data_IF_579133413146
#
_entry.id   IF_579133413146
#
_cell.length_a   1.000
_cell.length_b   1.000
_cell.length_c   1.000
_cell.angle_alpha   90.00
_cell.angle_beta   90.00
_cell.angle_gamma   90.00
#
_symmetry.space_group_name_H-M   'P 1'
#
loop_
_entity.id
_entity.type
_entity.pdbx_description
1 polymer ?
#
# COMPACT_ATOMS: atom_id res chain seq x y z
N UNK A 1 -2.93 76.18 -47.38
CA UNK A 1 -2.00 75.33 -47.45
C UNK A 1 -2.29 74.18 -47.14
N UNK A 2 -2.90 73.27 -47.31
CA UNK A 2 -3.68 72.02 -46.79
C UNK A 2 -3.10 70.71 -47.56
N UNK A 3 -1.76 69.99 -46.56
CA UNK A 3 -1.29 69.01 -47.34
C UNK A 3 -2.50 67.80 -46.75
N UNK A 4 -3.13 67.23 -47.28
CA UNK A 4 -3.68 65.51 -47.62
C UNK A 4 -2.70 64.92 -47.82
N UNK A 5 -2.35 64.20 -46.40
CA UNK A 5 -1.33 63.03 -46.06
C UNK A 5 -2.23 61.32 -46.64
N UNK A 6 -1.95 60.86 -47.83
CA UNK A 6 -2.74 59.80 -48.47
C UNK A 6 -2.15 58.42 -47.31
N UNK A 7 -3.26 57.49 -47.23
CA UNK A 7 -2.71 56.49 -46.03
C UNK A 7 -1.97 55.28 -47.04
N UNK A 8 -1.13 54.97 -46.59
CA UNK A 8 -0.14 54.02 -47.10
C UNK A 8 -0.93 52.56 -46.72
N UNK A 9 -1.31 52.02 -47.96
CA UNK A 9 -1.67 50.53 -47.48
C UNK A 9 -1.12 49.38 -47.02
N UNK A 10 -1.19 49.17 -45.80
CA UNK A 10 -0.15 48.26 -45.26
C UNK A 10 -0.88 46.83 -45.92
N UNK A 11 0.29 46.38 -46.86
CA UNK A 11 0.15 45.32 -47.30
C UNK A 11 0.43 43.83 -46.33
N UNK A 12 -0.67 43.19 -45.97
CA UNK A 12 -0.56 42.01 -45.07
C UNK A 12 0.33 41.10 -45.83
N UNK A 13 1.17 40.66 -45.04
CA UNK A 13 2.29 39.08 -44.94
C UNK A 13 1.31 38.16 -46.02
N UNK A 14 1.82 37.98 -47.28
CA UNK A 14 1.37 36.66 -47.64
C UNK A 14 1.99 35.58 -47.10
N UNK A 15 1.05 34.76 -46.19
CA UNK A 15 1.14 33.21 -45.99
C UNK A 15 1.60 32.56 -46.76
N UNK A 16 2.78 31.71 -47.20
CA UNK A 16 2.97 30.81 -48.15
C UNK A 16 2.16 29.64 -48.09
N UNK A 17 0.87 29.52 -48.76
CA UNK A 17 0.08 28.13 -48.77
C UNK A 17 1.19 27.01 -48.85
N UNK A 18 1.96 26.92 -48.86
CA UNK A 18 2.72 25.88 -48.96
C UNK A 18 3.66 24.52 -48.31
N UNK A 19 3.14 23.49 -48.31
CA UNK A 19 3.26 22.39 -47.82
C UNK A 19 2.94 22.37 -46.72
N UNK A 20 1.54 21.26 -46.42
CA UNK A 20 1.47 20.50 -45.37
C UNK A 20 2.87 19.46 -45.07
N UNK A 21 3.67 20.42 -44.43
CA UNK A 21 4.84 19.33 -44.04
C UNK A 21 4.11 18.25 -43.21
N UNK A 22 4.64 17.35 -43.80
CA UNK A 22 4.35 15.53 -43.69
C UNK A 22 5.09 15.71 -42.18
N UNK A 23 4.08 16.01 -41.14
CA UNK A 23 4.24 15.59 -39.68
C UNK A 23 5.04 14.62 -39.35
N UNK A 24 6.00 14.14 -39.16
CA UNK A 24 6.23 12.78 -38.98
C UNK A 24 5.28 12.45 -37.67
N UNK A 25 4.28 11.24 -38.30
CA UNK A 25 3.35 11.39 -36.72
C UNK A 25 4.09 10.24 -35.77
N UNK A 26 5.04 10.29 -35.43
CA UNK A 26 5.81 9.73 -34.25
C UNK A 26 6.94 10.66 -33.59
N UNK A 27 6.64 12.20 -34.16
CA UNK A 27 7.08 13.00 -33.12
C UNK A 27 5.93 14.18 -32.42
N UNK A 28 4.75 13.36 -32.35
CA UNK A 28 3.72 14.15 -31.73
C UNK A 28 3.69 13.97 -30.53
N UNK A 29 4.17 14.19 -29.18
CA UNK A 29 4.39 13.28 -27.83
C UNK A 29 2.65 13.96 -27.67
N UNK A 30 1.98 12.80 -27.06
CA UNK A 30 0.82 13.56 -26.58
C UNK A 30 0.61 14.20 -25.27
N UNK A 31 -0.29 15.31 -25.34
CA UNK A 31 -0.43 16.33 -24.41
C UNK A 31 -0.83 15.52 -22.85
N UNK A 32 0.05 15.53 -21.98
CA UNK A 32 -0.46 15.37 -20.69
C UNK A 32 -1.23 16.21 -19.92
N UNK A 33 -1.75 17.29 -20.44
CA UNK A 33 -2.48 18.20 -19.48
C UNK A 33 -3.61 17.88 -19.69
N UNK A 34 -4.37 17.33 -20.79
CA UNK A 34 -5.84 16.85 -20.82
C UNK A 34 -6.10 15.99 -21.27
N UNK A 35 -6.54 14.80 -20.45
CA UNK A 35 -7.12 13.50 -20.65
C UNK A 35 -7.74 13.16 -21.78
N UNK A 36 -8.99 13.77 -22.60
CA UNK A 36 -9.09 13.66 -23.56
C UNK A 36 -8.40 13.79 -25.16
N UNK A 37 -7.55 14.97 -24.76
CA UNK A 37 -6.64 15.59 -26.12
C UNK A 37 -5.19 14.31 -25.99
N UNK A 38 -4.95 13.76 -25.08
CA UNK A 38 -3.89 12.61 -24.74
C UNK A 38 -4.52 11.73 -25.22
N UNK A 39 -6.12 11.04 -24.90
CA UNK A 39 -6.60 9.53 -25.80
C UNK A 39 -6.95 9.91 -27.08
N UNK A 40 -7.41 11.18 -27.78
CA UNK A 40 -7.39 11.81 -28.90
C UNK A 40 -6.31 11.47 -29.65
N UNK A 41 -4.83 12.17 -29.42
CA UNK A 41 -4.03 12.09 -29.69
C UNK A 41 -3.07 10.36 -30.20
N UNK A 42 -3.59 9.68 -28.82
CA UNK A 42 -2.95 8.25 -28.65
C UNK A 42 -4.12 7.73 -30.09
N UNK A 43 -5.00 8.01 -29.95
CA UNK A 43 -6.23 7.15 -31.18
C UNK A 43 -5.69 7.38 -32.57
N UNK A 44 -4.76 8.71 -33.22
CA UNK A 44 -4.33 9.09 -34.00
C UNK A 44 -2.79 8.29 -34.95
N UNK A 45 -2.67 7.57 -33.64
CA UNK A 45 -0.95 7.58 -34.38
C UNK A 45 -1.29 5.76 -34.80
N UNK A 46 -0.37 5.47 -35.90
CA UNK A 46 -0.33 4.45 -36.59
C UNK A 46 -0.33 2.87 -35.92
N UNK A 47 -0.98 2.20 -36.25
CA UNK A 47 -0.66 0.78 -35.64
C UNK A 47 0.64 -0.06 -36.89
N UNK A 48 1.87 -0.67 -36.18
CA UNK A 48 2.40 -1.18 -36.82
C UNK A 48 2.37 -2.82 -37.39
N UNK A 49 2.64 -2.89 -38.72
CA UNK A 49 2.45 -4.06 -39.13
C UNK A 49 3.36 -5.37 -38.30
N UNK A 50 2.84 -6.75 -38.50
CA UNK A 50 4.13 -7.64 -37.48
C UNK A 50 5.25 -7.13 -38.24
N UNK A 51 5.73 -7.36 -39.47
CA UNK A 51 7.14 -7.00 -39.97
C UNK A 51 8.15 -5.91 -39.49
N UNK A 52 7.24 -4.51 -39.25
CA UNK A 52 7.37 -3.27 -38.47
C UNK A 52 7.97 -3.85 -36.68
N UNK A 53 6.79 -4.12 -36.48
CA UNK A 53 7.30 -4.62 -35.05
C UNK A 53 8.44 -5.94 -34.52
N UNK A 54 8.80 -6.66 -35.74
CA UNK A 54 9.94 -7.13 -35.13
C UNK A 54 11.11 -6.67 -35.76
N UNK A 55 11.11 -6.02 -36.80
CA UNK A 55 12.36 -4.90 -37.40
C UNK A 55 12.75 -4.06 -35.97
N UNK A 56 11.41 -3.17 -35.52
CA UNK A 56 12.23 -2.69 -34.27
C UNK A 56 12.39 -3.10 -33.67
N UNK A 57 11.68 -4.35 -32.76
CA UNK A 57 12.34 -4.74 -31.88
C UNK A 57 13.71 -5.75 -32.13
N UNK A 58 14.15 -6.30 -33.34
CA UNK A 58 15.46 -6.26 -33.54
C UNK A 58 16.64 -5.32 -33.12
N UNK A 59 15.94 -4.08 -33.96
CA UNK A 59 16.83 -3.13 -33.96
C UNK A 59 17.01 -2.46 -32.10
N UNK A 60 16.09 -2.51 -31.69
CA UNK A 60 16.22 -2.00 -30.46
C UNK A 60 16.94 -3.21 -29.31
N UNK A 61 16.99 -4.42 -29.26
CA UNK A 61 18.16 -5.31 -28.93
C UNK A 61 19.30 -5.26 -29.37
N UNK A 62 19.51 -5.24 -31.07
CA UNK A 62 20.78 -5.54 -31.40
C UNK A 62 21.78 -4.38 -31.09
N UNK A 63 20.66 -2.95 -31.70
CA UNK A 63 21.67 -1.98 -31.76
C UNK A 63 21.21 -0.87 -30.09
N UNK A 64 20.40 -0.93 -29.16
CA UNK A 64 19.94 -0.32 -28.64
C UNK A 64 19.26 0.70 -28.85
N UNK A 65 18.21 0.57 -30.18
CA UNK A 65 18.04 2.25 -30.41
C UNK A 65 16.58 2.77 -30.04
N UNK A 66 16.48 3.04 -29.20
CA UNK A 66 15.82 4.45 -28.56
C UNK A 66 14.66 5.03 -29.66
N UNK A 67 14.86 5.13 -30.67
CA UNK A 67 13.75 5.56 -31.74
C UNK A 67 13.10 4.69 -31.93
N UNK A 68 13.91 2.92 -32.54
CA UNK A 68 12.53 2.18 -32.62
C UNK A 68 11.62 1.72 -31.27
N UNK A 69 12.35 1.98 -30.18
CA UNK A 69 11.92 1.67 -28.54
C UNK A 69 10.86 2.19 -28.84
N UNK A 70 10.77 3.89 -29.04
CA UNK A 70 9.99 4.45 -29.05
C UNK A 70 8.39 4.39 -30.09
N UNK A 71 8.76 4.10 -30.99
CA UNK A 71 7.60 3.49 -31.72
C UNK A 71 7.02 2.45 -31.49
N UNK A 72 7.84 1.71 -30.67
CA UNK A 72 6.90 0.37 -30.35
C UNK A 72 6.11 1.19 -29.08
N UNK A 73 6.61 1.78 -28.45
CA UNK A 73 5.85 2.10 -27.22
C UNK A 73 4.47 3.08 -27.66
N UNK A 74 4.72 3.80 -28.35
CA UNK A 74 3.26 4.97 -29.64
C UNK A 74 2.57 4.49 -29.85
N UNK A 75 2.62 3.47 -30.60
CA UNK A 75 2.11 2.66 -31.39
C UNK A 75 1.05 1.45 -30.48
N UNK A 76 1.45 1.25 -28.97
CA UNK A 76 0.80 0.44 -28.24
C UNK A 76 0.45 1.10 -27.56
N UNK A 77 0.07 2.51 -27.07
CA UNK A 77 -0.52 3.37 -25.78
C UNK A 77 -1.88 3.31 -25.98
N UNK A 78 -2.57 3.25 -27.40
CA UNK A 78 -4.10 2.53 -27.39
C UNK A 78 -4.33 1.14 -27.00
N UNK A 79 -3.45 0.62 -26.82
CA UNK A 79 -4.09 -1.12 -25.88
C UNK A 79 -4.19 -0.54 -24.09
N UNK A 80 -2.89 0.38 -24.18
CA UNK A 80 -2.61 0.99 -22.69
C UNK A 80 -4.00 1.42 -22.01
N UNK A 81 -4.48 2.22 -22.97
CA UNK A 81 -5.42 3.18 -22.69
C UNK A 81 -7.35 2.66 -22.55
N UNK A 82 -6.93 1.30 -23.54
CA UNK A 82 -7.94 0.47 -23.47
C UNK A 82 -7.96 -0.33 -22.09
N UNK A 83 -6.99 -1.12 -21.90
CA UNK A 83 -7.21 -2.18 -20.84
C UNK A 83 -7.32 -0.78 -19.39
N UNK A 84 -7.08 0.07 -18.94
CA UNK A 84 -6.97 0.98 -18.22
C UNK A 84 -8.57 1.15 -17.82
N UNK A 85 -9.51 1.33 -18.74
CA UNK A 85 -10.52 2.06 -18.87
C UNK A 85 -11.32 0.52 -17.73
N UNK A 86 -11.23 -0.58 -17.99
CA UNK A 86 -11.44 -2.18 -17.27
C UNK A 86 -11.45 -1.51 -15.52
N UNK A 87 -10.68 -0.72 -15.35
CA UNK A 87 -10.07 -0.76 -13.95
C UNK A 87 -10.41 0.80 -13.07
N UNK A 88 -11.62 1.33 -13.77
CA UNK A 88 -12.02 2.70 -13.53
C UNK A 88 -13.27 2.27 -12.15
N UNK A 89 -13.62 1.10 -11.97
CA UNK A 89 -14.42 1.28 -11.18
C UNK A 89 -13.60 1.26 -9.60
N UNK A 90 -12.42 1.12 -9.52
CA UNK A 90 -11.72 1.19 -8.32
C UNK A 90 -11.32 2.59 -7.43
N UNK A 91 -12.00 3.86 -8.59
CA UNK A 91 -12.11 4.95 -8.40
C UNK A 91 -10.97 5.87 -8.15
N UNK A 92 -10.14 5.20 -8.30
CA UNK A 92 -8.75 6.21 -8.84
C UNK A 92 -8.50 6.85 -10.29
N UNK A 93 -8.20 8.01 -10.41
CA UNK A 93 -7.48 8.75 -11.69
C UNK A 93 -7.22 7.90 -12.85
N UNK A 94 -8.15 8.45 -13.85
CA UNK A 94 -7.72 7.44 -15.31
C UNK A 94 -6.42 7.68 -15.55
N UNK A 95 -5.87 9.35 -15.62
CA UNK A 95 -4.94 9.58 -16.10
C UNK A 95 -3.34 8.75 -15.24
N UNK A 96 -3.52 8.35 -13.95
CA UNK A 96 -2.64 7.56 -13.15
C UNK A 96 -2.40 6.37 -13.94
N UNK A 97 -4.33 5.37 -14.13
CA UNK A 97 -4.29 4.24 -14.20
C UNK A 97 -3.47 4.22 -16.09
N UNK A 98 -3.74 4.73 -16.80
CA UNK A 98 -2.96 4.67 -18.24
C UNK A 98 -0.95 5.30 -17.79
N UNK A 99 -0.48 6.06 -16.75
CA UNK A 99 0.44 6.29 -16.70
C UNK A 99 1.78 4.95 -16.25
N UNK A 100 0.66 4.45 -15.20
CA UNK A 100 1.44 3.17 -14.67
C UNK A 100 0.60 1.71 -15.75
N UNK A 101 0.21 1.83 -16.97
CA UNK A 101 0.02 1.19 -17.39
C UNK A 101 1.15 1.68 -18.94
N UNK A 102 1.27 2.74 -18.94
CA UNK A 102 2.45 2.67 -20.44
C UNK A 102 4.09 2.57 -19.34
N UNK A 103 4.01 2.43 -18.01
CA UNK A 103 5.29 1.83 -17.33
C UNK A 103 5.70 0.74 -17.79
N UNK A 104 4.24 -0.33 -16.98
CA UNK A 104 4.17 -1.40 -17.60
C UNK A 104 4.61 -2.29 -19.22
N UNK A 105 4.13 -1.16 -19.80
CA UNK A 105 3.99 -1.00 -21.28
C UNK A 105 6.07 -0.84 -22.02
N UNK A 106 6.79 0.16 -21.27
CA UNK A 106 8.09 0.48 -21.41
C UNK A 106 8.96 -0.86 -20.86
N UNK A 107 8.40 -1.49 -19.50
CA UNK A 107 8.93 -3.01 -19.46
C UNK A 107 8.91 -4.04 -20.17
N UNK A 108 7.76 -3.96 -21.12
CA UNK A 108 7.49 -5.20 -21.74
C UNK A 108 8.72 -5.10 -23.16
N UNK A 109 8.42 -3.31 -23.55
CA UNK A 109 9.25 -3.57 -24.40
C UNK A 109 10.56 -3.54 -24.44
N UNK A 110 11.53 -2.93 -23.34
CA UNK A 110 12.44 -3.47 -23.12
C UNK A 110 12.93 -5.44 -22.90
N UNK A 111 12.36 -5.80 -22.72
CA UNK A 111 12.51 -7.12 -22.42
C UNK A 111 11.51 -8.06 -23.62
N UNK A 112 10.98 -7.93 -24.45
CA UNK A 112 10.38 -8.15 -25.52
C UNK A 112 11.56 -8.74 -26.48
N UNK A 113 11.33 -10.19 -26.69
CA UNK A 113 12.35 -11.19 -27.68
C UNK A 113 11.35 -11.42 -28.95
N UNK A 114 11.92 -10.77 -30.30
CA UNK A 114 11.02 -11.17 -31.28
C UNK A 114 10.84 -12.55 -32.19
N UNK A 115 11.88 -13.35 -31.43
CA UNK A 115 12.13 -14.78 -32.03
C UNK A 115 11.46 -15.61 -31.31
N UNK A 116 10.48 -15.05 -30.28
CA UNK A 116 10.17 -15.81 -29.54
C UNK A 116 8.10 -16.47 -30.35
N UNK A 117 8.04 -15.78 -31.26
CA UNK A 117 6.91 -15.84 -32.62
C UNK A 117 5.42 -15.23 -31.66
N UNK A 118 5.59 -14.46 -30.87
CA UNK A 118 4.42 -13.77 -29.94
C UNK A 118 4.59 -12.37 -30.26
N UNK A 119 2.98 -11.89 -30.58
CA UNK A 119 2.96 -10.60 -30.89
C UNK A 119 3.25 -9.84 -29.52
N UNK A 120 4.11 -8.90 -30.00
CA UNK A 120 4.41 -7.80 -28.34
C UNK A 120 3.19 -7.45 -27.43
N UNK A 121 2.22 -6.84 -28.16
CA UNK A 121 0.29 -6.87 -27.67
C UNK A 121 0.39 -7.75 -26.62
N UNK A 122 0.14 -8.90 -26.99
CA UNK A 122 -0.27 -10.95 -26.10
C UNK A 122 0.81 -10.36 -25.00
N UNK A 123 2.04 -10.04 -25.59
CA UNK A 123 3.47 -10.05 -24.16
C UNK A 123 3.05 -8.59 -23.35
N UNK A 124 2.46 -7.80 -23.70
CA UNK A 124 2.52 -6.45 -23.12
C UNK A 124 1.23 -6.36 -22.09
N UNK A 125 0.99 -7.14 -22.81
CA UNK A 125 -0.79 -6.96 -21.76
C UNK A 125 -0.74 -7.92 -20.61
N UNK A 126 0.25 -8.27 -20.39
CA UNK A 126 0.72 -9.00 -18.74
C UNK A 126 1.43 -8.37 -18.09
N UNK A 127 2.05 -7.78 -18.61
CA UNK A 127 3.18 -6.13 -17.90
C UNK A 127 2.38 -4.82 -17.60
N UNK A 128 1.34 -4.92 -18.31
CA UNK A 128 0.82 -3.22 -18.35
C UNK A 128 -0.79 -3.33 -17.21
N UNK A 129 -0.86 -4.99 -17.14
CA UNK A 129 -2.16 -5.62 -15.82
C UNK A 129 -1.35 -5.39 -14.80
N UNK A 130 -0.41 -5.94 -15.08
CA UNK A 130 0.39 -5.88 -13.04
C UNK A 130 0.96 -4.51 -12.85
N UNK A 131 1.49 -3.46 -13.43
CA UNK A 131 1.71 -2.68 -12.83
C UNK A 131 0.42 -1.92 -12.54
N UNK A 132 -0.65 -2.16 -13.11
CA UNK A 132 -2.44 -0.93 -12.97
C UNK A 132 -2.48 -2.09 -11.68
N UNK A 133 -2.44 -3.41 -11.41
CA UNK A 133 -2.99 -3.99 -10.94
C UNK A 133 -2.22 -3.45 -9.41
N UNK A 134 -0.93 -3.39 -9.43
CA UNK A 134 -0.10 -3.12 -8.29
C UNK A 134 -0.12 -1.73 -7.52
N UNK A 135 -0.09 -0.85 -8.89
CA UNK A 135 -0.92 0.81 -8.32
C UNK A 135 -1.99 0.82 -7.48
N UNK A 136 -3.05 0.03 -8.13
CA UNK A 136 -4.43 -0.10 -7.96
C UNK A 136 -4.18 -0.36 -6.03
N UNK A 137 -3.32 -2.01 -5.90
CA UNK A 137 -3.26 -2.24 -4.27
C UNK A 137 -2.71 -0.81 -3.24
N UNK A 138 -1.60 -0.56 -3.90
CA UNK A 138 -1.13 0.43 -3.11
C UNK A 138 -1.67 1.91 -3.14
N UNK A 139 -2.72 2.39 -3.91
CA UNK A 139 -3.02 3.53 -3.82
C UNK A 139 -4.61 3.54 -3.85
N UNK A 140 -5.39 2.18 -3.72
CA UNK A 140 -6.72 1.99 -3.32
C UNK A 140 -7.39 3.40 -1.98
N UNK A 141 -6.49 2.84 -0.74
CA UNK A 141 -6.81 3.59 0.63
C UNK A 141 -5.75 3.90 0.68
N UNK A 142 -5.84 4.94 1.96
CA UNK A 142 -4.51 5.34 2.89
C UNK A 142 -3.50 3.80 3.33
N UNK A 143 -4.26 2.98 3.94
CA UNK A 143 -3.74 2.16 4.33
C UNK A 143 -4.04 0.90 3.36
N UNK A 144 -2.85 0.22 3.24
CA UNK A 144 -2.42 -1.06 2.42
C UNK A 144 -3.72 -1.99 2.97
N UNK A 145 -4.48 -2.46 1.70
CA UNK A 145 -5.57 -3.99 2.20
C UNK A 145 -5.04 -5.19 2.25
N UNK A 146 -4.30 -5.47 0.68
CA UNK A 146 -3.87 -6.53 0.52
C UNK A 146 -2.50 -7.03 0.39
N UNK A 147 -1.96 -7.26 1.25
CA UNK A 147 -0.40 -7.43 1.54
C UNK A 147 0.42 -8.50 1.12
N UNK A 148 -1.05 -9.92 1.42
CA UNK A 148 -0.07 -11.05 0.91
C UNK A 148 -0.80 -11.79 -0.21
N UNK A 149 -0.38 -13.12 -0.58
CA UNK A 149 -0.99 -13.40 -2.22
C UNK A 149 -2.29 -13.29 -1.92
N UNK A 150 -2.67 -14.57 -0.97
CA UNK A 150 -4.46 -14.38 -1.11
C UNK A 150 -5.19 -13.30 -1.03
N UNK A 151 -4.83 -12.54 -0.21
CA UNK A 151 -5.41 -11.38 -0.05
C UNK A 151 -5.71 -10.56 -1.17
N UNK A 152 -4.31 -10.71 -2.35
CA UNK A 152 -4.22 -9.74 -3.44
C UNK A 152 -5.38 -10.32 -4.33
N UNK A 153 -5.41 -11.91 -4.46
CA UNK A 153 -5.99 -12.76 -5.44
C UNK A 153 -7.42 -12.41 -4.87
N UNK A 154 -7.93 -11.98 -3.76
CA UNK A 154 -9.53 -11.78 -3.01
C UNK A 154 -9.44 -9.87 -3.71
N UNK A 155 -9.08 -9.57 -3.05
CA UNK A 155 -9.21 -8.64 -3.47
C UNK A 155 -9.71 -8.39 -5.10
N UNK A 156 -9.44 -8.81 -5.94
CA UNK A 156 -9.65 -8.50 -7.59
C UNK A 156 -10.80 -9.23 -8.08
N UNK A 157 -10.92 -10.40 -7.12
CA UNK A 157 -12.08 -11.44 -7.31
C UNK A 157 -13.53 -11.20 -6.30
N UNK A 158 -13.14 -11.11 -5.12
CA UNK A 158 -14.29 -10.70 -4.20
C UNK A 158 -15.43 -9.78 -4.85
N UNK A 159 -15.45 -8.85 -5.45
CA UNK A 159 -16.26 -7.57 -5.57
C UNK A 159 -17.07 -8.74 -7.03
N UNK A 160 -16.72 -8.99 -7.63
CA UNK A 160 -17.01 -9.84 -9.23
C UNK A 160 -17.62 -11.28 -9.09
N UNK A 161 -17.16 -11.50 -8.11
CA UNK A 161 -17.84 -13.03 -7.68
C UNK A 161 -19.12 -12.51 -6.70
N UNK A 162 -18.91 -11.93 -5.81
CA UNK A 162 -20.36 -11.06 -4.81
C UNK A 162 -21.11 -10.67 -5.83
N UNK A 163 -20.90 -9.97 -7.01
CA UNK A 163 -21.77 -9.48 -7.71
C UNK A 163 -23.09 -10.82 -8.64
N UNK A 164 -21.81 -12.00 -8.92
CA UNK A 164 -22.26 -13.20 -9.61
C UNK A 164 -23.24 -13.65 -8.59
N UNK A 165 -22.98 -13.81 -7.58
CA UNK A 165 -24.11 -14.36 -6.15
C UNK A 165 -25.09 -13.51 -6.37
N UNK A 166 -25.17 -12.47 -6.62
CA UNK A 166 -26.39 -11.29 -6.03
C UNK A 166 -27.24 -11.33 -7.36
N UNK A 167 -26.69 -11.50 -8.67
CA UNK A 167 -27.54 -11.89 -10.03
C UNK A 167 -28.40 -12.93 -10.24
N UNK A 168 -27.64 -14.70 -9.33
CA UNK A 168 -28.06 -15.53 -9.01
C UNK A 168 -29.46 -15.42 -7.81
N UNK A 169 -29.36 -14.69 -6.97
CA UNK A 169 -30.18 -14.80 -5.81
C UNK A 169 -31.69 -14.14 -6.37
N UNK A 170 -32.45 -14.66 -5.59
CA UNK A 170 -33.66 -14.37 -6.02
C UNK A 170 -33.63 -12.67 -5.33
N UNK A 171 -34.22 -11.44 -6.07
CA UNK A 171 -34.67 -9.90 -5.60
C UNK A 171 -34.83 -9.92 -4.09
N UNK A 172 -35.48 -10.74 -3.01
CA UNK A 172 -35.32 -10.54 -1.55
C UNK A 172 -34.42 -11.07 -0.55
N UNK A 173 -33.72 -11.28 -0.66
CA UNK A 173 -32.43 -11.28 -0.43
C UNK A 173 -31.09 -10.77 -0.25
N UNK A 174 -30.85 -9.35 -0.82
CA UNK A 174 -30.09 -8.66 -0.94
C UNK A 174 -29.47 -8.33 0.53
N UNK A 175 -28.55 -9.15 0.99
CA UNK A 175 -27.80 -9.06 2.28
C UNK A 175 -26.26 -8.39 1.80
N UNK A 176 -25.91 -7.55 2.14
CA UNK A 176 -24.52 -6.65 2.40
C UNK A 176 -23.30 -7.71 2.32
N UNK A 177 -23.87 -8.42 2.94
CA UNK A 177 -22.83 -9.84 3.83
C UNK A 177 -22.61 -11.05 3.16
N UNK A 178 -21.54 -11.87 2.77
CA UNK A 178 -21.63 -13.38 2.15
C UNK A 178 -21.96 -14.41 2.92
N UNK A 179 -22.88 -14.99 2.79
CA UNK A 179 -23.50 -16.32 3.57
C UNK A 179 -22.50 -17.11 3.41
N UNK A 180 -22.41 -18.32 4.66
CA UNK A 180 -21.47 -19.16 5.06
C UNK A 180 -20.90 -19.95 3.56
N UNK A 181 -22.07 -20.47 2.63
CA UNK A 181 -22.15 -21.34 1.50
C UNK A 181 -21.22 -20.73 0.49
N UNK A 182 -21.49 -19.07 0.06
CA UNK A 182 -20.72 -18.66 -0.50
C UNK A 182 -19.18 -18.11 -0.08
N UNK A 183 -18.89 -18.58 1.00
CA UNK A 183 -17.71 -17.64 1.75
C UNK A 183 -17.19 -19.58 1.54
N UNK A 184 -17.59 -20.46 1.50
CA UNK A 184 -16.68 -22.26 0.92
C UNK A 184 -16.53 -21.80 -0.35
N UNK A 185 -17.33 -21.80 -1.40
CA UNK A 185 -17.38 -21.55 -2.62
C UNK A 185 -16.56 -20.70 -3.26
N UNK A 186 -15.99 -19.76 -2.53
CA UNK A 186 -15.09 -18.57 -2.91
C UNK A 186 -13.89 -19.42 -2.62
N UNK A 187 -13.73 -19.86 -1.49
CA UNK A 187 -12.45 -20.38 -0.86
C UNK A 187 -12.12 -21.43 -1.92
N UNK A 188 -13.18 -22.01 -2.02
CA UNK A 188 -12.55 -23.16 -3.04
C UNK A 188 -12.29 -22.95 -4.48
N UNK A 189 -12.85 -21.90 -4.98
CA UNK A 189 -12.51 -21.58 -6.44
C UNK A 189 -11.40 -20.68 -6.45
N UNK A 190 -10.89 -19.88 -5.20
CA UNK A 190 -9.87 -19.23 -5.40
C UNK A 190 -8.74 -20.12 -4.67
N UNK A 191 -8.88 -21.07 -4.19
CA UNK A 191 -7.91 -22.16 -3.29
C UNK A 191 -7.40 -20.98 -2.25
N UNK A 192 -7.94 -20.62 -1.28
CA UNK A 192 -7.56 -19.69 -0.19
C UNK A 192 -8.16 -19.97 0.76
N UNK A 193 -8.27 -20.20 2.07
CA UNK A 193 -8.45 -19.95 3.47
C UNK A 193 -10.01 -19.51 4.11
N UNK A 194 -11.05 -19.79 4.15
CA UNK A 194 -11.99 -18.97 4.56
C UNK A 194 -12.04 -17.99 5.75
N UNK A 195 -11.11 -18.37 6.38
CA UNK A 195 -10.66 -16.98 7.61
C UNK A 195 -10.01 -15.81 6.58
N UNK A 196 -10.07 -16.32 5.21
CA UNK A 196 -8.93 -15.00 4.23
C UNK A 196 -9.94 -14.52 3.85
N UNK A 197 -11.32 -14.92 3.66
CA UNK A 197 -12.00 -14.43 2.74
C UNK A 197 -12.55 -13.60 3.90
N UNK A 198 -13.44 -13.94 4.82
CA UNK A 198 -14.28 -13.28 5.74
C UNK A 198 -13.09 -11.59 6.31
N UNK A 199 -12.08 -12.20 6.38
CA UNK A 199 -11.21 -11.03 6.78
C UNK A 199 -11.01 -10.06 5.49
N UNK A 200 -10.75 -10.25 4.52
CA UNK A 200 -11.12 -9.54 3.22
C UNK A 200 -11.97 -8.88 3.37
N UNK A 201 -13.41 -9.61 3.22
CA UNK A 201 -14.61 -8.81 3.22
C UNK A 201 -14.92 -7.61 4.32
N UNK A 202 -14.45 -7.85 5.56
CA UNK A 202 -14.55 -6.60 6.53
C UNK A 202 -13.94 -5.69 5.94
N UNK A 203 -12.34 -6.00 5.39
CA UNK A 203 -11.63 -4.96 5.16
C UNK A 203 -12.20 -4.06 3.98
N UNK A 204 -12.81 -5.14 3.02
CA UNK A 204 -13.51 -4.08 2.12
C UNK A 204 -14.66 -3.38 1.84
N UNK A 205 -15.44 -4.05 3.20
CA UNK A 205 -17.20 -3.50 3.59
C UNK A 205 -17.08 -1.70 3.72
N UNK A 206 -15.93 -1.24 4.37
CA UNK A 206 -15.81 0.10 5.26
C UNK A 206 -15.66 0.86 4.30
N UNK A 207 -15.27 2.22 3.94
CA UNK A 207 -14.47 3.04 3.46
C UNK A 207 -13.39 3.67 4.72
N UNK A 208 -12.20 5.15 3.95
CA UNK A 208 -11.86 5.87 5.10
C UNK A 208 -12.90 7.01 5.58
N UNK A 209 -12.61 7.30 6.71
CA UNK A 209 -14.04 8.09 7.15
C UNK A 209 -13.20 9.57 6.84
N UNK A 210 -13.87 10.17 6.45
CA UNK A 210 -12.83 11.84 7.18
C UNK A 210 -12.96 12.33 8.36
N UNK A 211 -12.23 12.62 8.90
CA UNK A 211 -11.78 13.35 10.71
C UNK A 211 -12.89 15.07 10.38
N UNK A 212 -12.50 15.87 9.33
CA UNK A 212 -12.49 16.67 9.34
C UNK A 212 -14.01 17.62 8.56
N UNK A 213 -15.10 18.18 9.47
CA UNK A 213 -16.27 18.57 8.72
C UNK A 213 -16.08 18.87 7.74
N UNK A 214 -17.18 17.82 6.73
CA UNK A 214 -17.65 17.73 5.31
C UNK A 214 -18.13 19.98 5.06
N UNK A 215 -17.40 20.25 4.24
CA UNK A 215 -17.99 22.16 4.03
C UNK A 215 -19.35 22.12 3.37
N UNK A 216 -20.45 22.17 4.47
CA UNK A 216 -22.01 22.44 4.38
C UNK A 216 -22.44 23.69 3.79
N UNK A 217 -23.10 23.65 3.16
CA UNK A 217 -23.66 24.90 2.08
C UNK A 217 -24.30 25.89 2.69
N UNK A 218 -24.51 25.51 3.99
CA UNK A 218 -25.83 26.35 4.62
C UNK A 218 -24.92 27.32 6.00
N UNK A 219 -23.49 27.80 5.86
CA UNK A 219 -22.28 27.74 6.48
C UNK A 219 -23.11 27.61 8.26
N UNK A 220 -23.20 26.42 8.25
CA UNK A 220 -23.69 26.51 9.88
C UNK A 220 -22.61 25.19 10.27
N UNK A 221 -21.57 25.60 11.18
CA UNK A 221 -20.51 24.96 11.66
C UNK A 221 -20.89 23.21 12.02
N UNK A 222 -20.84 22.69 11.20
CA UNK A 222 -20.75 21.28 11.30
C UNK A 222 -19.54 20.61 11.72
N UNK A 223 -20.20 19.93 12.73
CA UNK A 223 -19.31 19.36 14.22
C UNK A 223 -18.67 17.56 13.65
N UNK A 224 -17.52 18.11 12.82
CA UNK A 224 -16.18 16.77 12.34
C UNK A 224 -16.60 15.55 13.42
N UNK A 225 -16.02 14.14 12.59
CA UNK A 225 -16.04 13.25 13.76
C UNK A 225 -14.43 13.64 14.39
N UNK A 226 -13.72 14.42 14.23
CA UNK A 226 -12.44 14.86 15.23
C UNK A 226 -13.29 15.68 16.51
N UNK A 227 -14.30 16.04 16.47
CA UNK A 227 -14.76 16.62 17.52
C UNK A 227 -15.30 15.65 18.61
N UNK A 228 -15.87 14.35 18.25
CA UNK A 228 -15.61 13.15 19.05
C UNK A 228 -14.51 12.56 19.59
N UNK A 229 -13.70 12.48 19.10
CA UNK A 229 -12.48 11.59 19.32
C UNK A 229 -11.96 12.07 20.80
N UNK A 230 -11.99 10.91 21.70
CA UNK A 230 -11.62 11.30 23.15
C UNK A 230 -9.58 11.11 23.07
N UNK A 231 -8.85 12.18 23.62
CA UNK A 231 -7.79 11.84 24.01
C UNK A 231 -7.29 10.84 24.90
N UNK A 232 -7.14 10.21 25.25
CA UNK A 232 -6.94 8.61 26.10
C UNK A 232 -5.63 8.75 26.86
N UNK A 233 -4.54 9.84 26.26
CA UNK A 233 -3.35 10.08 26.84
C UNK A 233 -3.62 10.91 27.84
N UNK A 234 -4.58 11.94 28.17
CA UNK A 234 -5.11 12.41 29.42
C UNK A 234 -5.71 11.79 30.30
N UNK A 235 -6.47 10.22 30.26
CA UNK A 235 -7.10 9.56 30.90
C UNK A 235 -6.18 9.88 32.88
N UNK A 236 -7.42 10.32 33.77
CA UNK A 236 -6.96 10.23 35.30
C UNK A 236 -6.45 9.01 35.50
N UNK A 237 -6.86 7.88 35.33
CA UNK A 237 -7.04 6.67 35.73
C UNK A 237 -5.95 5.79 35.09
N UNK A 238 -5.64 6.02 33.69
CA UNK A 238 -4.71 5.53 33.20
C UNK A 238 -3.17 6.57 33.13
N UNK A 239 -3.13 7.68 33.75
CA UNK A 239 -2.25 8.85 34.43
C UNK A 239 -1.49 7.74 35.48
N UNK A 240 -2.91 7.84 36.81
CA UNK A 240 -2.33 7.02 38.13
C UNK A 240 -2.32 6.11 38.05
N UNK A 241 -2.58 4.88 37.13
CA UNK A 241 -1.91 3.37 36.72
C UNK A 241 -0.43 3.66 36.25
N UNK A 242 -0.30 4.59 35.32
CA UNK A 242 1.45 4.92 34.89
C UNK A 242 1.93 5.01 36.40
N UNK A 243 1.54 6.31 37.22
CA UNK A 243 2.54 6.71 38.51
C UNK A 243 2.52 5.76 38.90
N UNK A 244 1.57 5.01 39.97
CA UNK A 244 1.87 3.67 40.68
C UNK A 244 2.93 2.80 39.91
N UNK A 245 2.85 1.91 38.75
CA UNK A 245 3.33 1.13 37.93
C UNK A 245 5.10 1.69 38.12
N UNK A 246 5.30 2.62 37.65
CA UNK A 246 6.59 3.62 37.90
C UNK A 246 7.21 4.12 39.18
N UNK A 247 6.04 4.41 40.35
CA UNK A 247 6.57 3.99 41.43
C UNK A 247 6.90 2.67 41.98
N UNK A 248 6.61 1.59 42.21
CA UNK A 248 6.71 0.34 42.03
C UNK A 248 7.79 -0.17 41.69
N UNK A 249 7.94 0.18 40.34
CA UNK A 249 9.48 -0.18 39.97
C UNK A 249 10.59 0.79 40.65
N UNK A 250 10.29 1.85 40.35
CA UNK A 250 11.32 2.71 40.80
C UNK A 250 11.77 2.65 42.64
N UNK A 251 10.85 3.03 43.47
CA UNK A 251 10.61 2.63 45.08
C UNK A 251 10.40 1.57 45.84
N UNK A 252 9.55 0.75 44.95
CA UNK A 252 8.91 0.01 45.57
C UNK A 252 9.98 -1.41 45.55
N UNK A 253 10.34 -1.52 44.56
CA UNK A 253 11.71 -2.48 44.19
C UNK A 253 12.91 -1.99 45.12
N UNK A 254 13.27 -0.77 44.94
CA UNK A 254 14.31 -0.45 45.79
C UNK A 254 14.09 -0.91 47.55
N UNK A 255 13.30 -0.57 48.40
CA UNK A 255 12.51 -0.61 49.15
C UNK A 255 12.05 -2.16 49.67
N UNK A 256 12.02 -2.45 48.40
CA UNK A 256 11.86 -4.42 48.92
C UNK A 256 13.25 -5.30 48.97
N UNK A 257 14.09 -4.80 48.43
CA UNK A 257 15.66 -4.88 47.94
C UNK A 257 16.44 -4.75 49.05
N UNK A 258 16.12 -3.51 49.89
CA UNK A 258 16.56 -3.37 51.25
C UNK A 258 15.93 -4.25 52.72
N UNK A 259 14.66 -4.53 52.60
CA UNK A 259 14.28 -5.36 53.84
C UNK A 259 14.51 -6.88 53.44
N UNK A 260 15.59 -7.43 53.01
CA UNK A 260 16.13 -8.36 52.44
C UNK A 260 17.54 -8.87 52.67
N UNK A 261 17.80 -9.22 53.53
CA UNK A 261 19.26 -10.02 53.92
C UNK A 261 20.19 -9.89 52.68
N UNK A 262 21.40 -9.69 53.14
CA UNK A 262 22.63 -9.00 51.86
C UNK A 262 22.79 -10.39 51.24
N UNK A 263 22.61 -11.50 51.75
CA UNK A 263 22.79 -12.77 50.90
C UNK A 263 21.47 -12.67 49.62
N UNK A 264 20.70 -12.37 50.34
CA UNK A 264 18.60 -12.78 49.55
C UNK A 264 19.14 -11.82 48.75
N UNK A 265 19.17 -10.41 48.74
CA UNK A 265 19.58 -9.42 47.94
C UNK A 265 20.44 -9.75 46.58
N UNK A 266 21.60 -10.04 47.33
CA UNK A 266 22.17 -10.26 46.13
C UNK A 266 21.88 -11.67 45.21
N UNK A 267 21.73 -12.40 45.39
CA UNK A 267 21.18 -13.54 44.73
C UNK A 267 19.85 -13.15 43.69
N UNK A 268 18.92 -12.32 44.42
CA UNK A 268 17.69 -11.45 43.67
C UNK A 268 18.15 -10.63 42.36
N UNK A 269 19.03 -9.81 42.64
CA UNK A 269 19.72 -8.86 41.85
C UNK A 269 20.84 -9.51 40.95
N UNK A 270 21.52 -9.96 40.70
CA UNK A 270 22.16 -11.23 40.33
C UNK A 270 21.57 -12.13 38.87
N UNK A 271 20.20 -12.53 39.63
CA UNK A 271 19.45 -13.01 38.71
C UNK A 271 18.44 -12.32 38.03
N UNK A 272 17.99 -11.42 38.77
CA UNK A 272 16.80 -10.93 38.00
C UNK A 272 17.02 -9.05 37.51
N UNK A 273 17.58 -8.72 38.10
CA UNK A 273 18.04 -7.05 38.00
C UNK A 273 19.30 -6.75 37.01
N UNK A 274 20.60 -7.92 36.98
CA UNK A 274 21.31 -7.60 36.11
C UNK A 274 20.78 -8.70 34.79
N UNK A 275 21.00 -7.68 33.56
CA UNK A 275 21.14 -8.45 32.14
C UNK A 275 22.35 -8.44 31.75
N UNK A 276 23.01 -9.60 31.28
CA UNK A 276 24.26 -9.71 30.89
C UNK A 276 24.65 -9.04 29.42
N UNK A 277 25.96 -8.70 29.42
CA UNK A 277 26.07 -7.80 28.02
C UNK A 277 25.41 -8.32 26.94
N UNK A 278 25.49 -10.16 26.48
CA UNK A 278 24.79 -10.78 25.79
C UNK A 278 23.16 -10.34 25.83
N UNK A 279 23.02 -10.03 26.54
CA UNK A 279 21.33 -9.58 26.63
C UNK A 279 20.25 -11.24 27.17
N UNK A 280 21.41 -12.44 27.63
CA UNK A 280 20.36 -13.16 28.37
C UNK A 280 20.40 -13.08 29.69
N UNK A 281 19.70 -13.15 30.31
CA UNK A 281 18.99 -13.34 31.84
C UNK A 281 20.33 -13.34 32.85
N UNK A 282 20.28 -12.68 33.56
CA UNK A 282 20.81 -12.57 34.67
C UNK A 282 20.99 -14.64 35.38
N UNK A 283 22.06 -14.25 36.18
CA UNK A 283 22.81 -16.03 36.32
C UNK A 283 22.14 -16.69 36.60
N UNK A 284 22.62 -18.05 36.28
CA UNK A 284 21.39 -19.42 36.87
C UNK A 284 21.58 -19.65 37.81
N UNK A 285 20.77 -20.63 38.15
CA UNK A 285 20.78 -21.22 39.77
C UNK A 285 22.18 -21.63 40.63
N UNK A 286 22.45 -22.87 38.82
CA UNK A 286 23.72 -23.33 39.26
C UNK A 286 25.08 -22.50 39.60
N UNK A 287 25.10 -21.49 38.65
CA UNK A 287 26.33 -20.24 38.69
C UNK A 287 26.56 -19.95 40.09
N UNK A 288 25.49 -19.71 40.82
CA UNK A 288 24.88 -18.71 42.18
C UNK A 288 25.41 -20.22 42.59
N UNK A 289 24.93 -20.87 42.98
CA UNK A 289 25.37 -22.24 43.61
C UNK A 289 27.17 -22.52 43.57
N UNK A 290 27.52 -22.71 42.73
CA UNK A 290 29.07 -22.79 43.11
C UNK A 290 29.71 -21.98 43.25
N UNK A 291 28.86 -20.51 42.88
CA UNK A 291 29.94 -19.29 43.96
C UNK A 291 29.59 -19.15 45.35
N UNK A 292 28.43 -19.73 45.71
CA UNK A 292 28.34 -19.68 47.14
C UNK A 292 28.56 -21.02 48.07
N UNK A 293 28.86 -22.02 46.98
CA UNK A 293 29.09 -23.42 47.29
C UNK A 293 28.05 -24.22 48.01
N UNK A 294 27.22 -23.76 47.57
CA UNK A 294 25.62 -24.62 48.11
C UNK A 294 24.79 -25.34 46.76
N UNK A 295 24.04 -26.44 47.10
CA UNK A 295 22.96 -26.78 45.72
C UNK A 295 21.85 -25.77 45.53
N UNK A 296 21.68 -25.89 44.23
CA UNK A 296 20.91 -25.19 43.34
C UNK A 296 19.78 -25.26 44.27
N UNK A 297 19.35 -25.99 44.51
CA UNK A 297 17.99 -26.32 45.48
C UNK A 297 17.88 -25.43 46.71
N UNK A 298 19.17 -25.36 47.04
CA UNK A 298 18.89 -24.11 48.36
C UNK A 298 18.90 -22.65 47.99
N UNK A 299 19.77 -21.93 46.75
CA UNK A 299 19.30 -21.23 46.22
C UNK A 299 18.08 -20.40 45.49
N UNK A 300 17.13 -21.55 44.91
CA UNK A 300 16.22 -21.48 44.92
C UNK A 300 14.68 -21.56 45.71
N UNK A 301 15.67 -22.04 47.25
CA UNK A 301 14.63 -21.89 48.88
C UNK A 301 14.92 -20.51 49.09
N UNK A 302 16.25 -20.15 48.99
CA UNK A 302 16.28 -18.73 49.21
C UNK A 302 15.44 -17.47 48.29
N UNK A 303 15.76 -17.62 47.45
CA UNK A 303 14.85 -17.16 46.26
C UNK A 303 13.45 -17.20 46.46
N UNK A 304 12.77 -18.40 46.72
CA UNK A 304 11.60 -18.07 47.10
C UNK A 304 10.97 -17.51 48.52
N UNK A 305 11.83 -17.83 48.94
CA UNK A 305 11.66 -16.64 50.54
C UNK A 305 12.25 -15.61 50.29
N UNK A 306 12.51 -15.20 49.81
CA UNK A 306 13.03 -13.44 49.50
C UNK A 306 11.84 -12.99 48.32
N UNK A 307 11.55 -13.71 47.28
CA UNK A 307 10.32 -12.96 46.93
C UNK A 307 8.64 -13.37 47.89
N UNK A 308 8.76 -13.80 48.50
CA UNK A 308 7.70 -13.82 49.54
C UNK A 308 8.03 -12.53 50.05
N UNK A 309 8.88 -12.38 51.08
CA UNK A 309 8.77 -10.88 51.27
C UNK A 309 9.03 -9.96 50.75
N UNK A 310 9.60 -9.43 49.51
CA UNK A 310 9.51 -8.87 48.62
C UNK A 310 8.11 -8.23 48.44
N UNK A 311 6.96 -9.31 48.31
CA UNK A 311 5.70 -9.34 48.13
C UNK A 311 4.93 -8.59 48.96
N UNK A 312 5.27 -9.29 50.18
CA UNK A 312 5.00 -8.52 51.40
C UNK A 312 5.07 -6.58 51.18
N UNK A 313 6.31 -6.35 51.03
CA UNK A 313 6.75 -4.82 50.95
C UNK A 313 6.06 -4.22 50.04
N UNK A 314 6.03 -4.85 48.41
CA UNK A 314 5.41 -4.25 47.62
C UNK A 314 3.92 -3.84 47.70
N UNK A 315 3.42 -5.18 48.86
CA UNK A 315 1.57 -5.09 48.43
C UNK A 315 1.45 -3.82 49.29
N UNK A 316 2.29 -2.71 49.76
CA UNK A 316 2.45 -1.30 50.37
C UNK A 316 2.39 -0.31 49.28
N UNK A 317 3.03 -0.49 48.32
CA UNK A 317 3.31 0.34 47.32
C UNK A 317 1.92 0.30 46.00
N UNK A 318 1.18 -1.18 46.04
CA UNK A 318 0.07 -1.27 45.28
C UNK A 318 -1.26 -0.68 45.91
#
# INVERSE_FOLDING_TARGET
>A
MSHTLSPKAMVAPVVPTGALATVNPWSVIPPLGNLDAYISAVNRLPMLTLEQEQEFAKNLRDNNDLDSAGKLVLSHLRLVVSISRKYLGYGLPHGDLIQEGNIGLMKAVKRFDPDQGVRLVSYAMHWIKAEIHEYILKNWRMVKVATTKAQRKLFFNLRSMKQGFKDDADVATHRDTLTEGQIDSMAKTLNVKREEVIEMEQRMSGGDVLLDPSPSDDGEDVFGPIAYLADATQEPTALMASRQRDNLASNGISAALEDLDARSRRIVEERWLKVNDDGSGGKTLHDLAAEYKVSAERIRQIEVAAMKKMKKVLASYA
#
